data_IF_204326551220
#
_entry.id   IF_204326551220
#
_cell.length_a   1.000
_cell.length_b   1.000
_cell.length_c   1.000
_cell.angle_alpha   90.00
_cell.angle_beta   90.00
_cell.angle_gamma   90.00
#
_symmetry.space_group_name_H-M   'P 1'
#
loop_
_entity.id
_entity.type
_entity.pdbx_description
1 polymer ?
#
# COMPACT_ATOMS: atom_id res chain seq x y z
N UNK A 1 -5.60 -16.01 -11.54
CA UNK A 1 -5.21 -15.14 -12.19
C UNK A 1 -5.18 -13.25 -11.29
N UNK A 2 -6.06 -12.79 -12.07
CA UNK A 2 -6.47 -11.26 -11.46
C UNK A 2 -6.46 -11.12 -10.16
N UNK A 3 -7.26 -11.83 -9.02
CA UNK A 3 -7.68 -11.99 -7.86
C UNK A 3 -6.50 -12.42 -6.79
N UNK A 4 -6.02 -13.19 -7.72
CA UNK A 4 -4.49 -12.94 -6.73
C UNK A 4 -3.19 -12.25 -6.85
N UNK A 5 -2.99 -12.02 -8.31
CA UNK A 5 -3.16 -10.70 -8.66
C UNK A 5 -2.46 -9.83 -7.65
N UNK A 6 -3.95 -9.34 -7.46
CA UNK A 6 -4.43 -8.27 -6.17
C UNK A 6 -3.99 -8.54 -5.06
N UNK A 7 -4.28 -9.53 -4.43
CA UNK A 7 -4.17 -10.10 -3.43
C UNK A 7 -2.70 -9.73 -3.03
N UNK A 8 -1.44 -10.53 -3.88
CA UNK A 8 -0.08 -10.41 -4.08
C UNK A 8 0.57 -8.48 -3.83
N UNK A 9 -0.39 -7.76 -4.65
CA UNK A 9 -0.04 -7.30 -4.64
C UNK A 9 -0.21 -6.08 -3.39
N UNK A 10 -1.35 -6.02 -2.78
CA UNK A 10 -1.75 -5.44 -2.03
C UNK A 10 -1.23 -6.54 0.07
N UNK A 11 -0.46 -7.36 -0.20
CA UNK A 11 -0.33 -8.17 0.45
C UNK A 11 1.20 -6.98 1.83
N UNK A 12 2.16 -6.51 0.75
CA UNK A 12 2.85 -5.66 1.61
C UNK A 12 2.57 -4.11 1.64
N UNK A 13 1.80 -3.59 1.49
CA UNK A 13 1.28 -2.65 1.96
C UNK A 13 0.64 -2.30 2.93
N UNK A 14 -0.56 -3.79 2.87
CA UNK A 14 -1.55 -4.09 4.18
C UNK A 14 -0.16 -3.81 5.21
N UNK A 15 0.87 -4.91 5.47
CA UNK A 15 1.55 -5.20 6.37
C UNK A 15 2.53 -3.72 6.66
N UNK A 16 2.83 -2.72 5.73
CA UNK A 16 3.36 -1.63 5.85
C UNK A 16 2.36 -0.95 6.88
N UNK A 17 1.24 -0.84 6.43
CA UNK A 17 -0.16 -0.05 6.98
C UNK A 17 -0.05 -0.25 7.89
N UNK A 18 -0.35 -1.54 8.42
CA UNK A 18 -0.96 -1.83 9.80
C UNK A 18 0.57 -1.82 10.95
N UNK A 19 1.45 -1.70 10.35
CA UNK A 19 2.82 -1.69 11.19
C UNK A 19 2.81 -0.57 11.54
N UNK A 20 3.29 0.40 10.65
CA UNK A 20 2.93 2.24 10.88
C UNK A 20 1.70 2.73 11.37
N UNK A 21 0.46 2.16 11.34
CA UNK A 21 -0.78 2.79 12.24
C UNK A 21 -0.51 2.15 13.55
N UNK A 22 -0.25 0.94 13.77
CA UNK A 22 -0.05 0.79 15.10
C UNK A 22 1.18 1.53 16.07
N UNK A 23 2.30 1.51 15.32
CA UNK A 23 3.14 2.70 15.80
C UNK A 23 2.44 3.90 16.36
N UNK A 24 2.02 4.33 15.01
CA UNK A 24 1.33 6.06 15.59
C UNK A 24 0.26 6.16 16.61
N UNK A 25 -0.17 4.92 16.32
CA UNK A 25 -1.97 4.64 17.22
C UNK A 25 -1.14 4.76 18.69
N UNK A 26 -0.05 3.53 19.12
CA UNK A 26 0.66 3.33 20.37
C UNK A 26 1.65 5.10 20.51
N UNK A 27 2.22 5.74 19.66
CA UNK A 27 2.87 6.56 20.81
C UNK A 27 1.62 8.04 20.89
N UNK A 28 0.47 7.86 20.13
CA UNK A 28 -0.90 8.87 20.19
C UNK A 28 -1.60 8.39 21.86
N UNK A 29 -1.54 6.84 22.28
CA UNK A 29 -1.95 6.85 23.48
C UNK A 29 -0.58 7.12 24.72
N UNK A 30 0.40 6.33 24.52
CA UNK A 30 1.31 6.94 25.30
C UNK A 30 1.36 8.26 25.66
N UNK A 31 1.30 9.29 25.04
CA UNK A 31 1.61 10.83 24.98
C UNK A 31 0.61 11.66 25.24
N UNK A 32 -0.69 10.85 25.73
CA UNK A 32 -2.28 11.20 26.21
C UNK A 32 -2.72 13.01 25.24
N UNK A 33 -1.49 12.83 23.90
CA UNK A 33 -1.95 13.88 23.02
C UNK A 33 -3.57 13.45 22.17
N UNK A 34 -4.23 14.45 23.08
CA UNK A 34 -6.23 14.86 22.61
C UNK A 34 -6.14 15.89 21.83
N UNK A 35 -5.34 16.56 21.84
CA UNK A 35 -5.33 17.43 20.77
C UNK A 35 -5.58 17.18 19.10
N UNK A 36 -6.73 17.39 18.46
CA UNK A 36 -6.75 16.72 16.94
C UNK A 36 -6.36 17.00 16.33
N UNK A 37 -4.99 18.46 16.21
CA UNK A 37 -4.67 19.20 15.03
C UNK A 37 -3.42 18.65 15.24
N UNK A 38 -2.54 18.41 16.82
CA UNK A 38 -1.07 17.95 16.60
C UNK A 38 -1.18 16.56 16.29
N UNK A 39 -1.69 15.84 16.49
CA UNK A 39 -1.90 14.22 16.12
C UNK A 39 -2.50 14.26 14.31
N UNK A 40 -2.93 15.17 13.60
CA UNK A 40 -2.89 15.30 12.27
C UNK A 40 -1.93 15.34 11.01
N UNK A 41 -0.91 16.36 11.97
CA UNK A 41 0.67 16.32 11.28
C UNK A 41 1.31 15.04 10.89
N UNK A 42 1.63 14.45 11.97
CA UNK A 42 2.68 13.47 12.04
C UNK A 42 1.85 11.89 11.59
N UNK A 43 0.61 11.74 11.30
CA UNK A 43 -0.44 10.94 10.65
C UNK A 43 -0.37 11.31 9.11
N UNK A 44 -0.08 12.37 8.70
CA UNK A 44 -0.52 12.56 7.08
C UNK A 44 1.25 12.14 6.46
N UNK A 45 2.19 12.61 7.62
CA UNK A 45 3.76 12.14 6.99
C UNK A 45 3.97 10.83 6.57
N UNK A 46 2.95 9.79 7.72
CA UNK A 46 3.23 8.74 7.96
C UNK A 46 2.73 7.68 6.37
N UNK A 47 1.48 8.19 6.32
CA UNK A 47 0.57 7.95 5.47
C UNK A 47 0.94 8.23 3.86
N UNK A 48 1.83 9.37 3.51
CA UNK A 48 2.50 9.75 2.58
C UNK A 48 3.79 8.67 2.56
N UNK A 49 4.39 8.41 3.62
CA UNK A 49 5.97 7.72 3.60
C UNK A 49 5.35 6.60 3.03
N UNK A 50 4.21 5.93 3.31
CA UNK A 50 3.71 4.78 3.46
C UNK A 50 3.59 4.69 2.01
N UNK A 51 2.75 5.30 1.46
CA UNK A 51 2.24 5.17 0.02
C UNK A 51 3.28 5.21 -0.92
N UNK A 52 4.36 6.45 -0.59
CA UNK A 52 5.62 6.49 -1.66
C UNK A 52 6.33 5.11 -1.71
N UNK A 53 6.62 4.53 -0.52
CA UNK A 53 7.18 3.43 -0.13
C UNK A 53 7.06 2.17 -1.45
N UNK A 54 5.07 2.58 -0.81
CA UNK A 54 4.57 1.05 -1.45
C UNK A 54 4.07 1.03 -2.98
N UNK A 55 4.21 2.39 -3.60
CA UNK A 55 4.69 2.68 -5.10
C UNK A 55 5.13 1.72 -5.92
N UNK A 56 6.22 1.51 -5.57
CA UNK A 56 7.08 0.66 -7.08
C UNK A 56 6.52 -0.40 -6.62
N UNK A 57 5.94 -1.07 -5.29
CA UNK A 57 5.51 -2.58 -5.71
C UNK A 57 4.20 -2.69 -6.03
N UNK A 58 3.37 -1.70 -6.02
CA UNK A 58 2.11 -1.54 -6.77
C UNK A 58 2.22 -1.55 -8.36
N UNK A 59 3.22 -0.57 -8.54
CA UNK A 59 3.88 -0.21 -10.10
C UNK A 59 3.97 -1.93 -10.76
N UNK A 60 5.48 -2.39 -10.16
CA UNK A 60 5.46 -3.96 -11.17
C UNK A 60 4.50 -4.94 -10.90
N UNK A 61 3.07 -4.80 -10.18
CA UNK A 61 2.42 -5.86 -10.34
C UNK A 61 1.79 -5.59 -11.14
N UNK A 62 1.08 -4.17 -11.63
CA UNK A 62 0.13 -3.88 -12.38
C UNK A 62 0.98 -4.15 -13.86
N UNK A 63 2.46 -3.64 -13.86
CA UNK A 63 2.83 -3.65 -15.70
C UNK A 63 2.74 -5.71 -15.56
N UNK A 64 3.16 -6.40 -14.73
CA UNK A 64 2.90 -7.68 -14.69
C UNK A 64 1.27 -8.11 -15.42
N UNK A 65 0.20 -7.59 -14.53
CA UNK A 65 -0.97 -7.64 -15.12
C UNK A 65 -1.08 -7.13 -16.83
N UNK A 66 -0.66 -6.49 -17.09
CA UNK A 66 -0.92 -5.67 -18.50
C UNK A 66 0.24 -6.78 -19.05
N UNK A 67 1.43 -7.20 -18.87
CA UNK A 67 2.17 -8.38 -19.75
C UNK A 67 1.42 -9.23 -19.99
N UNK A 68 0.55 -10.03 -19.38
CA UNK A 68 0.08 -10.93 -18.92
C UNK A 68 -0.88 -10.77 -20.09
N UNK A 69 -2.03 -9.59 -19.94
CA UNK A 69 -2.95 -9.09 -20.67
C UNK A 69 -2.56 -9.21 -22.25
N UNK A 70 -1.72 -8.65 -22.56
CA UNK A 70 -0.84 -8.67 -23.93
C UNK A 70 -0.46 -9.62 -24.45
N UNK A 71 0.23 -10.26 -23.88
CA UNK A 71 0.91 -11.67 -23.92
C UNK A 71 -0.24 -12.65 -24.46
N UNK A 72 -1.74 -12.58 -23.89
CA UNK A 72 -3.28 -13.43 -23.98
C UNK A 72 -3.45 -12.83 -24.92
N UNK A 73 -3.97 -11.63 -25.68
CA UNK A 73 -4.15 -10.87 -26.70
C UNK A 73 -3.02 -11.17 -28.16
N UNK A 74 -1.94 -11.54 -27.55
CA UNK A 74 -1.01 -11.65 -28.80
C UNK A 74 -0.85 -13.25 -29.25
N UNK A 75 -1.10 -13.58 -27.95
CA UNK A 75 -1.33 -15.35 -27.98
C UNK A 75 -2.46 -15.63 -28.37
N UNK A 76 -3.39 -15.01 -28.82
CA UNK A 76 -5.12 -15.43 -28.79
C UNK A 76 -5.35 -14.77 -30.12
N UNK A 77 -4.31 -14.45 -31.34
CA UNK A 77 -4.56 -15.31 -32.78
C UNK A 77 -4.40 -16.76 -32.84
N UNK A 78 -4.98 -17.48 -32.65
CA UNK A 78 -5.55 -19.04 -32.98
C UNK A 78 -5.51 -19.62 -31.63
#
# INVERSE_FOLDING_TARGET
>A
MTLETILIACAPVLAIALGVGLIISFIQALTQIQEMTLTFVPKIIAIFGILVFTMPFMYGTLTRLSDTVFDLIVSGGF
#
